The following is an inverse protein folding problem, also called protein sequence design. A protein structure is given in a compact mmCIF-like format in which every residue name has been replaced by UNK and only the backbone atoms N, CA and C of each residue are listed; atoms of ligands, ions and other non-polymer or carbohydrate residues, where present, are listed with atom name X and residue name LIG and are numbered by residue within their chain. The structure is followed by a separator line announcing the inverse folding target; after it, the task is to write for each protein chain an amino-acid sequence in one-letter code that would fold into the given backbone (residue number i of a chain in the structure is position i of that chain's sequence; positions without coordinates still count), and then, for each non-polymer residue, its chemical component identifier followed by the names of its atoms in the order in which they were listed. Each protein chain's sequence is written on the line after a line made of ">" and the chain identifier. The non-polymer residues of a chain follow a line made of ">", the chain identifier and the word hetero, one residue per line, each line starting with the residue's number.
data_IF_879735895204
#
_entry.id   IF_879735895204
#
_cell.length_a   1.000
_cell.length_b   1.000
_cell.length_c   1.000
_cell.angle_alpha   90.00
_cell.angle_beta   90.00
_cell.angle_gamma   90.00
#
_symmetry.space_group_name_H-M   'P 1'
#
loop_
_entity.id
_entity.type
_entity.pdbx_description
1 polymer ?
#
# COMPACT_ATOMS: atom_id res chain seq x y z
N UNK A 1 -9.89 -6.54 -60.18
CA UNK A 1 -10.34 -5.17 -60.13
C UNK A 1 -9.92 -4.29 -59.09
N UNK A 2 -9.27 -4.54 -58.29
CA UNK A 2 -8.76 -3.22 -57.40
C UNK A 2 -7.50 -2.77 -57.32
N UNK A 3 -7.29 -2.97 -58.60
CA UNK A 3 -5.52 -2.07 -58.72
C UNK A 3 -6.23 -0.79 -59.78
N UNK A 4 -7.10 -0.72 -60.20
CA UNK A 4 -7.26 0.95 -60.87
C UNK A 4 -7.87 1.78 -59.78
N UNK A 5 -8.71 1.46 -58.97
CA UNK A 5 -9.26 2.73 -57.44
C UNK A 5 -7.50 2.50 -56.81
N UNK A 6 -6.73 2.03 -56.85
CA UNK A 6 -5.58 2.45 -55.89
C UNK A 6 -4.75 3.05 -56.23
N UNK A 7 -4.32 2.77 -57.69
CA UNK A 7 -3.70 3.72 -58.53
C UNK A 7 -4.42 5.39 -58.63
N UNK A 8 -5.28 5.56 -59.03
CA UNK A 8 -6.04 6.57 -58.72
C UNK A 8 -5.99 7.38 -57.47
N UNK A 9 -6.48 6.41 -56.49
CA UNK A 9 -6.03 7.28 -54.62
C UNK A 9 -4.61 7.85 -54.55
N UNK A 10 -3.84 6.71 -55.00
CA UNK A 10 -2.70 7.17 -55.06
C UNK A 10 -1.88 8.72 -55.13
N UNK A 11 -1.89 8.52 -56.86
CA UNK A 11 -2.27 9.49 -57.76
C UNK A 11 -3.16 10.72 -57.27
N UNK A 12 -4.01 10.94 -56.64
CA UNK A 12 -4.95 12.27 -55.96
C UNK A 12 -4.16 12.19 -54.56
N UNK A 13 -3.32 11.32 -53.80
CA UNK A 13 -2.65 11.91 -52.58
C UNK A 13 -1.63 12.54 -52.67
N UNK A 14 -1.29 12.36 -54.52
CA UNK A 14 0.39 12.90 -54.57
C UNK A 14 0.27 14.25 -55.45
N UNK A 15 -0.75 14.06 -55.69
CA UNK A 15 -1.44 15.80 -56.40
C UNK A 15 -1.36 16.46 -55.37
N UNK A 16 -2.06 16.27 -54.00
CA UNK A 16 -1.85 17.25 -52.48
C UNK A 16 -1.62 16.86 -51.45
N UNK A 17 -0.28 16.77 -51.73
CA UNK A 17 0.88 16.38 -50.64
C UNK A 17 0.82 17.32 -49.46
N UNK A 18 0.45 18.11 -48.98
CA UNK A 18 0.35 19.03 -48.56
C UNK A 18 -0.67 19.03 -47.24
N UNK A 19 -1.77 18.71 -48.36
CA UNK A 19 -2.88 18.02 -47.43
C UNK A 19 -3.03 17.05 -46.95
N UNK A 20 -2.64 16.43 -47.43
CA UNK A 20 -2.51 14.21 -47.35
C UNK A 20 -1.29 14.59 -45.92
N UNK A 21 -0.27 14.84 -45.96
CA UNK A 21 0.74 15.42 -45.32
C UNK A 21 -0.20 15.89 -43.70
N UNK A 22 -0.74 17.00 -43.46
CA UNK A 22 -1.53 17.58 -42.09
C UNK A 22 -2.24 16.10 -41.93
N UNK A 23 -3.35 15.92 -42.87
CA UNK A 23 -4.21 15.13 -42.17
C UNK A 23 -3.58 13.80 -41.53
N UNK A 24 -2.90 13.20 -42.48
CA UNK A 24 -1.75 11.82 -41.65
C UNK A 24 -1.27 12.69 -40.06
N UNK A 25 -0.48 13.46 -40.14
CA UNK A 25 -0.21 14.04 -39.20
C UNK A 25 -0.63 14.29 -38.46
N UNK A 26 -2.60 14.65 -38.24
CA UNK A 26 -2.83 14.95 -36.89
C UNK A 26 -3.79 13.86 -36.85
N UNK A 27 -3.59 13.01 -37.73
CA UNK A 27 -4.46 11.36 -37.02
C UNK A 27 -3.38 11.21 -36.60
N UNK A 28 -2.02 11.22 -36.61
CA UNK A 28 -0.70 10.19 -35.77
C UNK A 28 -0.40 11.27 -34.39
N UNK A 29 -1.18 12.34 -34.35
CA UNK A 29 -1.21 13.13 -33.37
C UNK A 29 -2.02 13.11 -32.01
N UNK A 30 -3.68 12.74 -33.21
CA UNK A 30 -4.29 12.02 -32.03
C UNK A 30 -4.59 10.71 -31.51
N UNK A 31 -3.56 10.16 -32.53
CA UNK A 31 -3.31 8.51 -31.76
C UNK A 31 -2.56 8.32 -30.47
N UNK A 32 -1.54 9.35 -31.23
CA UNK A 32 -0.36 8.96 -30.17
C UNK A 32 -1.02 9.73 -28.42
N UNK A 33 -1.72 10.83 -28.44
CA UNK A 33 -1.79 11.50 -27.63
C UNK A 33 -2.98 10.31 -26.63
N UNK A 34 -3.50 9.88 -27.09
CA UNK A 34 -4.51 8.96 -27.17
C UNK A 34 -3.97 7.32 -25.87
N UNK A 35 -3.04 7.19 -27.06
CA UNK A 35 -2.22 6.17 -26.35
C UNK A 35 -1.33 6.39 -25.15
N UNK A 36 -0.79 7.75 -25.36
CA UNK A 36 -0.41 8.10 -23.94
C UNK A 36 -0.99 8.39 -22.83
N UNK A 37 -2.12 9.04 -23.16
CA UNK A 37 -3.13 8.63 -21.88
C UNK A 37 -3.52 7.64 -21.56
N UNK A 38 -3.84 6.44 -22.36
CA UNK A 38 -4.31 5.53 -21.74
C UNK A 38 -3.39 4.54 -21.17
N UNK A 39 -1.76 5.04 -21.51
CA UNK A 39 -0.42 4.32 -21.09
C UNK A 39 -0.31 5.52 -19.93
N UNK A 40 -0.30 6.53 -19.44
CA UNK A 40 -0.53 7.33 -18.21
C UNK A 40 -1.37 6.57 -16.98
N UNK A 41 -2.18 5.98 -17.42
CA UNK A 41 -3.21 5.69 -16.23
C UNK A 41 -2.95 4.58 -16.13
N UNK A 42 -2.48 3.42 -17.09
CA UNK A 42 -2.20 2.11 -16.40
C UNK A 42 -0.87 2.46 -15.24
N UNK A 43 0.10 2.98 -16.23
CA UNK A 43 1.60 3.35 -15.24
C UNK A 43 0.77 3.70 -13.70
N UNK A 44 -0.04 4.90 -13.70
CA UNK A 44 -0.55 5.10 -12.38
C UNK A 44 -1.05 4.23 -11.80
N UNK A 45 -2.19 3.81 -11.94
CA UNK A 45 -2.76 2.28 -11.86
C UNK A 45 -1.66 1.23 -10.86
N UNK A 46 -0.99 1.18 -11.83
CA UNK A 46 0.24 -0.24 -11.27
C UNK A 46 1.05 0.25 -10.69
N UNK A 47 1.68 1.68 -10.23
CA UNK A 47 2.44 2.36 -9.15
C UNK A 47 1.46 2.19 -7.83
N UNK A 48 0.16 2.50 -7.91
CA UNK A 48 -0.36 2.74 -6.80
C UNK A 48 -0.64 1.61 -6.24
N UNK A 49 -0.73 0.46 -6.90
CA UNK A 49 -1.10 -0.97 -6.23
C UNK A 49 0.30 -1.28 -5.34
N UNK A 50 1.83 -1.15 -6.74
CA UNK A 50 3.00 -1.77 -5.66
C UNK A 50 3.19 -1.08 -5.14
N UNK A 51 2.60 0.12 -4.58
CA UNK A 51 2.88 0.85 -2.99
C UNK A 51 2.45 0.55 -2.31
N UNK A 52 0.85 -0.01 -2.47
CA UNK A 52 -0.12 -0.43 -1.26
C UNK A 52 0.53 -1.75 -0.86
N UNK A 53 0.86 -2.37 -1.99
CA UNK A 53 1.52 -3.77 -1.65
C UNK A 53 2.29 -3.78 -0.39
N UNK A 54 3.72 -2.60 -0.84
CA UNK A 54 4.39 -2.69 0.00
C UNK A 54 4.44 -2.18 1.35
N UNK A 55 3.65 -1.71 1.42
CA UNK A 55 3.07 -0.29 2.69
C UNK A 55 2.14 -1.39 3.75
N UNK A 56 1.41 -1.71 2.82
CA UNK A 56 0.10 -2.62 4.10
C UNK A 56 -0.23 -4.16 3.55
N UNK A 57 0.93 -4.21 3.13
CA UNK A 57 0.99 -5.68 2.46
C UNK A 57 -0.29 -6.19 1.25
N UNK A 58 -0.60 -7.58 0.99
CA UNK A 58 -0.39 -7.71 -0.59
C UNK A 58 -1.91 -8.55 0.18
N UNK A 59 -2.59 -7.99 0.67
CA UNK A 59 -3.97 -8.61 1.03
C UNK A 59 -5.27 -7.84 -0.05
N UNK A 60 -6.18 -8.72 -0.50
CA UNK A 60 -6.81 -8.15 -1.36
C UNK A 60 -8.11 -7.63 -0.44
N UNK A 61 -8.33 -7.65 0.45
CA UNK A 61 -9.65 -7.61 1.95
C UNK A 61 -9.61 -7.06 2.53
N UNK A 62 -8.96 -5.83 3.62
CA UNK A 62 -9.58 -5.79 4.85
C UNK A 62 -10.45 -5.27 5.11
N UNK A 63 -11.42 -5.66 6.97
CA UNK A 63 -12.38 -5.73 7.22
C UNK A 63 -11.76 -5.43 8.49
N UNK A 64 -12.32 -4.25 9.39
CA UNK A 64 -12.41 -4.12 10.91
C UNK A 64 -13.64 -4.50 11.70
N UNK A 65 -13.76 -5.13 13.06
CA UNK A 65 -14.95 -5.42 13.51
C UNK A 65 -15.04 -6.68 12.86
N UNK A 66 -14.75 -7.80 12.29
CA UNK A 66 -15.18 -8.70 12.08
C UNK A 66 -15.35 -9.80 13.58
N UNK A 67 -16.76 -10.06 13.81
CA UNK A 67 -17.44 -11.37 14.81
C UNK A 67 -16.79 -12.31 14.44
N UNK A 68 -16.79 -13.37 15.61
CA UNK A 68 -16.14 -14.44 15.52
C UNK A 68 -16.95 -15.10 14.60
N UNK A 69 -18.36 -15.20 14.73
CA UNK A 69 -18.91 -15.91 13.49
C UNK A 69 -19.08 -15.44 12.34
N UNK A 70 -18.53 -14.35 12.27
CA UNK A 70 -18.43 -14.35 10.99
C UNK A 70 -16.43 -14.38 10.20
N UNK A 71 -15.80 -14.42 10.93
CA UNK A 71 -14.64 -15.31 10.58
C UNK A 71 -14.70 -16.90 9.92
N UNK A 72 -15.34 -17.68 11.20
CA UNK A 72 -15.83 -18.62 11.03
C UNK A 72 -16.76 -18.85 9.60
N UNK A 73 -17.32 -18.43 9.15
CA UNK A 73 -18.14 -18.37 7.81
C UNK A 73 -17.03 -17.95 6.77
N UNK A 74 -15.99 -17.19 6.71
CA UNK A 74 -14.89 -16.56 6.00
C UNK A 74 -13.87 -18.16 5.69
N UNK A 75 -13.81 -19.05 6.77
CA UNK A 75 -13.20 -19.86 6.83
C UNK A 75 -14.03 -21.19 6.16
N UNK A 76 -14.98 -21.05 6.17
CA UNK A 76 -15.79 -22.60 5.82
C UNK A 76 -16.07 -21.66 3.41
N UNK A 77 -15.79 -20.63 3.53
CA UNK A 77 -15.77 -19.95 2.52
C UNK A 77 -15.22 -20.31 1.13
N UNK A 78 -15.44 -21.18 0.02
CA UNK A 78 -14.48 -21.73 -0.81
C UNK A 78 -13.97 -20.35 -1.89
N UNK A 79 -14.84 -19.16 -1.56
CA UNK A 79 -14.20 -17.92 -2.03
C UNK A 79 -12.92 -17.56 -1.71
N UNK A 80 -12.89 -17.58 -0.75
CA UNK A 80 -11.41 -16.97 0.78
C UNK A 80 -10.69 -18.46 0.25
N UNK A 81 -9.15 -18.36 0.31
CA UNK A 81 -8.11 -18.76 -0.25
C UNK A 81 -7.55 -18.63 1.04
N UNK A 82 -6.78 -17.50 1.47
CA UNK A 82 -6.60 -16.83 2.40
C UNK A 82 -6.83 -15.89 3.18
N UNK A 83 -6.86 -16.74 4.68
CA UNK A 83 -7.70 -15.74 5.85
C UNK A 83 -6.76 -15.38 6.60
N UNK A 84 -6.42 -14.21 7.14
CA UNK A 84 -5.39 -14.07 8.55
C UNK A 84 -6.68 -12.72 9.44
N UNK A 85 -5.80 -12.89 11.15
CA UNK A 85 -6.14 -12.11 11.44
C UNK A 85 -5.21 -11.41 12.55
N UNK A 86 -5.96 -10.03 12.74
CA UNK A 86 -4.43 -9.42 13.69
C UNK A 86 -5.76 -8.86 15.13
N UNK A 87 -5.18 -8.30 15.69
CA UNK A 87 -5.94 -8.11 17.11
C UNK A 87 -5.76 -6.32 17.05
N UNK A 88 -6.05 -4.93 16.93
CA UNK A 88 -6.06 -3.63 17.16
C UNK A 88 -6.10 -3.68 18.89
N UNK A 89 -4.79 -3.26 19.20
CA UNK A 89 -4.48 -3.29 21.05
C UNK A 89 -4.25 -1.49 21.32
N UNK A 90 -5.18 -0.35 19.89
CA UNK A 90 -5.23 0.76 20.04
C UNK A 90 -4.03 1.41 19.30
N UNK A 91 -4.12 2.52 20.05
CA UNK A 91 -3.05 3.97 19.87
C UNK A 91 -2.18 4.40 20.47
N UNK A 92 -0.80 4.64 19.76
CA UNK A 92 0.37 5.05 20.96
C UNK A 92 0.45 6.86 20.23
N UNK A 93 0.40 7.76 21.45
CA UNK A 93 0.87 9.01 20.98
C UNK A 93 2.60 9.36 20.80
N UNK A 94 2.92 9.39 20.00
CA UNK A 94 4.13 9.89 19.04
C UNK A 94 4.11 11.54 19.41
N UNK A 95 5.27 11.80 20.74
CA UNK A 95 5.57 13.50 20.92
C UNK A 95 6.64 13.94 20.30
N UNK A 96 6.31 14.81 19.17
CA UNK A 96 7.72 15.16 19.42
C UNK A 96 8.02 15.92 20.46
N UNK A 97 8.97 16.06 20.46
CA UNK A 97 10.06 17.49 20.76
C UNK A 97 9.51 19.22 19.98
N UNK A 98 9.04 18.85 18.97
CA UNK A 98 8.93 19.75 18.22
C UNK A 98 6.80 19.95 18.00
N UNK A 99 6.92 21.45 18.88
CA UNK A 99 5.41 21.43 19.43
C UNK A 99 4.67 21.85 17.94
N UNK A 100 5.22 21.87 16.92
CA UNK A 100 4.65 22.18 15.58
C UNK A 100 4.22 20.92 14.76
N UNK A 101 4.81 20.02 15.02
CA UNK A 101 4.44 18.26 14.78
C UNK A 101 2.78 18.05 15.18
N UNK A 102 2.20 18.12 14.62
CA UNK A 102 0.55 17.41 14.90
C UNK A 102 0.91 16.15 15.34
N UNK A 103 0.41 15.65 17.15
CA UNK A 103 1.45 14.65 17.88
C UNK A 103 0.61 13.25 16.72
N UNK A 104 1.77 12.78 16.02
CA UNK A 104 1.53 11.20 15.08
C UNK A 104 0.77 10.29 16.18
N UNK A 105 -0.09 9.55 16.04
CA UNK A 105 -0.61 8.41 16.56
C UNK A 105 -0.32 7.51 15.52
N UNK A 106 0.31 6.37 16.61
CA UNK A 106 0.40 5.27 15.63
C UNK A 106 -0.33 3.92 16.44
N UNK A 107 -1.41 3.58 15.46
CA UNK A 107 -2.10 2.24 15.64
C UNK A 107 -1.41 1.46 15.50
N UNK A 108 -1.79 0.68 17.09
CA UNK A 108 -0.61 -0.60 17.71
C UNK A 108 -1.32 -1.87 17.00
N UNK A 109 -0.85 -2.91 16.31
CA UNK A 109 -1.79 -3.84 15.57
C UNK A 109 -0.87 -5.13 16.10
N UNK A 110 -1.60 -6.37 16.88
CA UNK A 110 -0.80 -7.61 16.52
C UNK A 110 0.05 -8.25 15.34
N UNK A 111 1.10 -8.52 15.27
CA UNK A 111 1.52 -9.65 14.18
C UNK A 111 0.16 -10.29 13.33
N UNK A 112 -0.17 -10.54 12.08
CA UNK A 112 -1.42 -10.95 11.68
C UNK A 112 -0.97 -12.58 12.03
N UNK A 113 -2.25 -13.40 12.45
CA UNK A 113 -2.02 -14.72 12.44
C UNK A 113 -2.99 -15.42 11.17
N UNK A 114 -2.40 -16.37 10.47
CA UNK A 114 -3.01 -17.26 9.61
C UNK A 114 -3.91 -18.12 9.98
N UNK A 115 -5.63 -18.14 9.42
CA UNK A 115 -7.00 -18.88 9.98
C UNK A 115 -6.60 -19.90 8.97
N UNK A 116 -6.18 -19.30 7.47
CA UNK A 116 -6.76 -20.33 6.72
C UNK A 116 -5.49 -19.95 5.59
N UNK A 117 -4.71 -20.58 5.13
CA UNK A 117 -4.17 -20.54 3.61
C UNK A 117 -2.82 -20.39 3.39
N UNK A 118 -2.36 -19.77 3.04
CA UNK A 118 -0.94 -19.68 2.34
C UNK A 118 0.24 -20.38 3.40
N UNK A 119 0.17 -19.95 4.84
CA UNK A 119 0.94 -20.48 5.76
C UNK A 119 0.53 -21.59 6.73
N UNK A 120 1.16 -22.32 7.49
CA UNK A 120 0.10 -23.19 8.69
C UNK A 120 -0.64 -22.13 9.48
N UNK A 121 -1.64 -22.71 9.86
CA UNK A 121 -2.95 -22.01 10.97
C UNK A 121 -1.97 -21.61 12.29
N UNK A 122 -2.33 -20.61 12.66
CA UNK A 122 -1.55 -19.86 13.60
C UNK A 122 -0.09 -19.54 13.27
N UNK A 123 0.41 -19.52 11.98
CA UNK A 123 1.81 -19.13 11.92
C UNK A 123 1.54 -17.75 11.59
N UNK A 124 2.33 -16.74 11.38
CA UNK A 124 2.48 -15.50 10.74
C UNK A 124 2.63 -15.50 9.40
N UNK A 125 1.66 -15.07 8.38
CA UNK A 125 1.61 -14.83 7.07
C UNK A 125 2.72 -13.69 6.81
N UNK A 126 4.12 -14.05 6.59
CA UNK A 126 5.35 -13.02 6.32
C UNK A 126 5.66 -12.77 4.95
N UNK A 127 4.40 -13.97 4.27
CA UNK A 127 4.67 -13.16 2.96
C UNK A 127 3.35 -12.47 2.27
N UNK A 128 2.52 -11.79 3.40
CA UNK A 128 1.22 -11.43 2.77
C UNK A 128 1.45 -9.75 3.77
N UNK A 129 3.07 -9.94 4.65
CA UNK A 129 2.94 -8.67 5.36
C UNK A 129 3.59 -7.49 4.45
N UNK A 130 3.65 -6.09 4.80
CA UNK A 130 4.92 -4.93 4.47
C UNK A 130 6.27 -5.74 4.63
N UNK A 131 6.88 -5.09 3.63
CA UNK A 131 8.15 -5.06 3.57
C UNK A 131 8.97 -4.36 4.35
N UNK A 132 9.48 -5.40 4.98
CA UNK A 132 11.17 -4.87 5.95
C UNK A 132 11.44 -3.91 5.24
N UNK A 133 12.43 -2.86 5.81
CA UNK A 133 13.17 -1.99 5.56
C UNK A 133 14.61 -2.87 6.25
N UNK A 134 14.36 -2.77 7.37
CA UNK A 134 15.53 -3.72 8.59
C UNK A 134 14.92 -4.44 9.62
N UNK A 135 15.68 -4.85 10.05
CA UNK A 135 15.31 -6.18 11.02
C UNK A 135 14.81 -7.50 10.85
N UNK A 136 13.94 -7.73 12.03
CA UNK A 136 13.12 -8.80 11.66
C UNK A 136 11.78 -8.57 12.57
N UNK A 137 10.62 -9.89 11.75
CA UNK A 137 9.40 -9.57 12.72
C UNK A 137 9.63 -9.95 14.07
N UNK A 138 8.67 -9.40 14.98
CA UNK A 138 8.51 -9.54 16.33
C UNK A 138 8.36 -11.42 16.71
N UNK A 139 9.09 -11.69 17.34
CA UNK A 139 8.96 -13.07 18.09
C UNK A 139 8.31 -13.05 19.29
N UNK A 140 8.32 -11.88 20.06
CA UNK A 140 8.12 -11.83 21.59
C UNK A 140 7.00 -10.53 21.05
N UNK A 141 6.14 -10.87 22.69
CA UNK A 141 4.99 -9.74 22.97
C UNK A 141 5.44 -8.43 23.61
N UNK A 142 7.21 -8.47 23.58
CA UNK A 142 7.92 -7.29 23.89
C UNK A 142 8.43 -6.81 22.84
N UNK A 143 8.50 -7.03 21.46
CA UNK A 143 9.17 -6.89 20.31
C UNK A 143 7.94 -5.99 19.69
N UNK A 144 8.29 -4.82 18.48
CA UNK A 144 7.25 -4.18 17.72
C UNK A 144 8.34 -3.44 16.88
N UNK A 145 6.92 -3.59 15.52
CA UNK A 145 8.35 -2.72 14.21
C UNK A 145 8.00 -1.59 14.10
N UNK A 146 8.33 -1.15 13.85
CA UNK A 146 7.90 0.73 13.53
C UNK A 146 7.98 1.14 12.26
N UNK A 147 7.42 2.14 11.72
CA UNK A 147 7.78 2.30 10.76
C UNK A 147 8.88 3.16 9.97
N UNK A 148 9.67 2.51 9.11
CA UNK A 148 10.85 3.21 8.63
C UNK A 148 11.34 5.09 8.82
N UNK A 149 10.20 5.97 8.56
CA UNK A 149 9.79 7.25 8.61
C UNK A 149 10.46 7.63 9.86
N UNK A 150 9.92 6.80 10.97
CA UNK A 150 10.40 6.89 12.43
C UNK A 150 11.72 6.93 12.55
N UNK A 151 12.94 6.05 11.88
CA UNK A 151 14.07 5.81 11.57
C UNK A 151 14.76 7.13 12.10
N UNK A 152 15.78 7.49 13.15
CA UNK A 152 16.41 8.26 13.43
C UNK A 152 15.95 9.40 14.50
N UNK A 153 14.91 9.32 14.59
CA UNK A 153 13.51 10.36 15.62
C UNK A 153 13.64 10.13 16.81
N UNK A 154 13.76 10.71 18.05
CA UNK A 154 13.69 10.74 19.37
C UNK A 154 12.50 10.89 19.68
N UNK A 155 11.20 9.72 20.34
CA UNK A 155 9.92 10.19 20.92
C UNK A 155 10.26 10.82 22.26
N UNK A 156 9.59 11.97 22.40
CA UNK A 156 9.69 12.34 23.79
C UNK A 156 8.98 12.48 24.44
N UNK A 157 9.11 12.66 25.64
CA UNK A 157 7.82 12.34 26.85
C UNK A 157 7.05 13.48 26.87
N UNK A 158 6.31 13.78 25.49
CA UNK A 158 5.12 14.91 25.53
C UNK A 158 3.94 14.68 26.17
N UNK A 159 4.08 14.25 27.64
CA UNK A 159 2.90 13.99 28.57
C UNK A 159 2.78 12.46 28.89
N UNK A 160 1.58 12.66 30.35
CA UNK A 160 2.23 11.09 31.35
C UNK A 160 1.20 9.94 30.25
N UNK A 161 0.90 9.96 29.38
CA UNK A 161 0.93 8.80 28.33
C UNK A 161 1.53 8.56 26.86
N UNK A 162 2.47 9.21 26.84
CA UNK A 162 3.84 9.13 25.39
C UNK A 162 4.51 7.97 25.45
N UNK A 163 4.70 7.13 24.31
CA UNK A 163 5.69 7.03 24.01
C UNK A 163 7.24 6.94 24.34
N UNK A 164 7.87 6.57 24.99
CA UNK A 164 9.83 7.83 25.06
C UNK A 164 10.52 6.82 24.22
N UNK A 165 11.50 7.02 23.79
CA UNK A 165 12.60 6.06 23.46
C UNK A 165 13.85 7.03 24.20
N UNK A 166 14.90 5.56 24.67
CA UNK A 166 16.25 6.20 24.87
C UNK A 166 17.42 6.48 24.42
N UNK A 167 16.87 7.89 22.80
CA UNK A 167 17.39 8.14 21.95
C UNK A 167 16.89 7.91 20.54
N UNK A 168 17.81 8.24 19.89
CA UNK A 168 17.07 8.07 18.07
C UNK A 168 16.84 6.45 18.11
N UNK A 169 15.84 6.47 17.09
CA UNK A 169 15.26 4.78 17.42
C UNK A 169 16.10 4.30 16.03
N UNK A 170 16.97 3.11 16.43
CA UNK A 170 17.19 2.19 15.38
C UNK A 170 16.70 0.96 16.03
N UNK A 171 16.96 -0.20 14.97
CA UNK A 171 17.00 -1.57 15.14
C UNK A 171 17.51 -2.21 16.83
N UNK A 172 16.63 -2.35 17.68
CA UNK A 172 16.87 -2.32 19.09
C UNK A 172 16.69 -1.82 19.99
N UNK A 173 16.59 -0.73 19.51
CA UNK A 173 16.23 0.42 20.54
C UNK A 173 14.73 0.27 21.48
N UNK A 174 14.95 0.56 23.09
CA UNK A 174 13.79 0.18 23.76
C UNK A 174 13.30 1.13 23.75
N UNK A 175 11.76 1.05 23.52
CA UNK A 175 10.29 2.47 24.00
C UNK A 175 9.80 1.49 25.30
N UNK A 176 9.38 2.50 26.07
CA UNK A 176 9.18 3.10 27.37
C UNK A 176 7.20 3.91 27.00
N UNK A 177 6.47 3.39 27.99
CA UNK A 177 5.59 4.17 27.65
C UNK A 177 4.27 3.24 27.82
N UNK A 178 3.11 3.99 28.14
CA UNK A 178 1.63 3.92 27.94
C UNK A 178 0.68 3.67 26.71
N UNK A 179 0.21 2.89 26.57
CA UNK A 179 -0.61 2.54 25.46
C UNK A 179 -2.22 2.82 26.23
N UNK A 180 -2.47 4.34 25.23
CA UNK A 180 -3.83 4.62 25.55
C UNK A 180 -5.04 3.49 24.63
N UNK A 181 -5.78 2.90 25.30
CA UNK A 181 -7.18 2.35 24.80
C UNK A 181 -7.79 3.70 23.84
N UNK A 182 -7.96 4.09 23.01
CA UNK A 182 -8.99 5.59 22.40
C UNK A 182 -10.41 4.90 22.53
N UNK A 183 -10.84 4.35 23.55
CA UNK A 183 -12.35 3.95 23.23
C UNK A 183 -12.90 4.59 22.73
N UNK A 184 -13.59 4.04 21.38
CA UNK A 184 -14.48 4.95 20.57
C UNK A 184 -15.55 5.99 21.57
N UNK A 185 -15.30 6.88 21.75
CA UNK A 185 -16.76 7.70 21.81
C UNK A 185 -17.80 7.68 21.04
#
# INVERSE_FOLDING_TARGET
>A
MAGIFTRFTLRSLAQNRVRTAVTVVGIALSTALLAAVLTSVASVQQGLLERTMVTEGSWHVFSPDVPAQGIDALVESDAVTDLATFRDLGSAALAPDDANRLGAFIALKTTPTTVKGVDEPGGAPYSLMPELASGRWPETADEIVLPDYLQGEELGAGGAEGVVSNGPLETGSTLTGGFGNLAAA
#
